data_IF_507157185925
#
_entry.id   IF_507157185925
#
_cell.length_a   1.000
_cell.length_b   1.000
_cell.length_c   1.000
_cell.angle_alpha   90.00
_cell.angle_beta   90.00
_cell.angle_gamma   90.00
#
_symmetry.space_group_name_H-M   'P 1'
#
loop_
_entity.id
_entity.type
_entity.pdbx_description
1 polymer ?
#
# COMPACT_ATOMS: atom_id res chain seq x y z
N UNK A 1 -13.82 -75.15 57.66
CA UNK A 1 -14.44 -74.23 56.91
C UNK A 1 -13.39 -73.45 57.02
N UNK A 2 -12.47 -72.75 55.98
CA UNK A 2 -11.51 -71.83 55.45
C UNK A 2 -12.47 -71.02 54.52
N UNK A 3 -12.03 -69.61 55.06
CA UNK A 3 -12.70 -68.33 54.29
C UNK A 3 -11.57 -67.92 53.42
N UNK A 4 -11.60 -67.88 52.39
CA UNK A 4 -10.16 -67.19 51.45
C UNK A 4 -10.70 -65.75 51.94
N UNK A 5 -9.96 -65.28 51.99
CA UNK A 5 -9.45 -63.37 51.93
C UNK A 5 -9.62 -63.33 50.21
N UNK A 6 -10.63 -62.04 50.30
CA UNK A 6 -10.58 -61.99 48.54
C UNK A 6 -9.07 -60.56 48.13
N UNK A 7 -8.03 -60.93 47.35
CA UNK A 7 -7.69 -59.53 47.41
C UNK A 7 -8.15 -58.58 46.12
N UNK A 8 -8.46 -57.09 46.28
CA UNK A 8 -8.43 -56.51 45.42
C UNK A 8 -7.81 -55.17 45.23
N UNK A 9 -6.65 -55.42 44.67
CA UNK A 9 -5.81 -53.90 44.74
C UNK A 9 -4.77 -53.93 43.33
N UNK A 10 -4.61 -54.56 42.27
CA UNK A 10 -3.63 -54.18 41.26
C UNK A 10 -4.88 -53.49 40.04
N UNK A 11 -5.74 -53.94 39.57
CA UNK A 11 -6.34 -53.35 38.53
C UNK A 11 -7.31 -51.74 38.72
N UNK A 12 -7.10 -51.65 39.52
CA UNK A 12 -7.59 -50.08 39.87
C UNK A 12 -6.19 -49.09 39.66
N UNK A 13 -4.91 -49.56 40.02
CA UNK A 13 -3.79 -49.08 39.97
C UNK A 13 -3.17 -48.48 39.03
N UNK A 14 -3.51 -49.51 37.88
CA UNK A 14 -2.69 -49.72 36.47
C UNK A 14 -4.05 -48.95 35.95
N UNK A 15 -5.41 -49.17 36.26
CA UNK A 15 -6.37 -48.04 35.42
C UNK A 15 -5.82 -46.45 35.41
N UNK A 16 -5.39 -46.07 36.94
CA UNK A 16 -5.03 -44.99 37.09
C UNK A 16 -3.67 -44.67 36.33
N UNK A 17 -2.95 -45.58 36.50
CA UNK A 17 -1.61 -45.02 35.40
C UNK A 17 -2.38 -44.74 33.86
N UNK A 18 -3.03 -45.76 33.67
CA UNK A 18 -3.32 -45.54 31.85
C UNK A 18 -3.65 -43.99 31.29
N UNK A 19 -4.58 -44.05 32.66
CA UNK A 19 -5.38 -42.68 32.64
C UNK A 19 -3.95 -41.29 32.93
N UNK A 20 -3.36 -41.34 33.78
CA UNK A 20 -2.38 -40.16 34.05
C UNK A 20 -1.89 -39.85 32.90
N UNK A 21 -0.71 -41.52 32.12
CA UNK A 21 -0.46 -41.42 30.96
C UNK A 21 -1.40 -40.57 29.46
N UNK A 22 -2.42 -40.59 29.31
CA UNK A 22 -3.57 -40.09 28.60
C UNK A 22 -3.35 -38.79 29.00
N UNK A 23 -4.08 -38.27 29.93
CA UNK A 23 -3.70 -37.21 30.28
C UNK A 23 -2.47 -35.94 30.18
N UNK A 24 -1.20 -36.84 30.51
CA UNK A 24 -0.11 -36.07 30.08
C UNK A 24 -0.47 -35.75 28.56
N UNK A 25 -0.40 -36.54 27.60
CA UNK A 25 -0.53 -36.72 26.62
C UNK A 25 -1.11 -36.23 25.99
N UNK A 26 -2.54 -35.66 26.13
CA UNK A 26 -3.52 -34.38 25.79
C UNK A 26 -3.08 -33.46 26.21
N UNK A 27 -2.55 -32.92 27.30
CA UNK A 27 -1.96 -31.58 27.55
C UNK A 27 -0.77 -31.30 26.76
N UNK A 28 0.32 -32.43 26.07
CA UNK A 28 1.50 -31.89 25.42
C UNK A 28 0.95 -31.64 24.06
N UNK A 29 0.13 -32.28 23.68
CA UNK A 29 -0.83 -31.81 22.17
C UNK A 29 -1.47 -30.85 22.29
N UNK A 30 -2.00 -30.47 23.06
CA UNK A 30 -2.42 -28.58 23.88
C UNK A 30 -1.48 -28.24 24.09
N UNK A 31 -0.69 -28.32 24.31
CA UNK A 31 0.43 -27.13 24.44
C UNK A 31 1.01 -26.74 23.05
N UNK A 32 1.24 -28.02 22.25
CA UNK A 32 2.26 -28.22 21.07
C UNK A 32 0.92 -27.72 20.07
N UNK A 33 -0.07 -27.42 19.74
CA UNK A 33 -1.23 -26.94 18.96
C UNK A 33 -1.31 -25.46 20.04
N UNK A 34 -1.18 -24.98 20.93
CA UNK A 34 -1.05 -23.69 21.38
C UNK A 34 -0.23 -22.97 20.99
N UNK A 35 0.95 -23.39 21.00
CA UNK A 35 2.08 -22.73 20.17
C UNK A 35 2.30 -22.26 19.10
N UNK A 36 1.58 -23.52 18.29
CA UNK A 36 1.59 -22.71 16.99
C UNK A 36 0.92 -22.24 16.68
N UNK A 37 -0.19 -21.79 17.17
CA UNK A 37 -1.21 -20.35 17.20
C UNK A 37 -0.78 -19.14 17.99
N UNK A 38 0.41 -19.55 18.52
CA UNK A 38 0.66 -17.92 19.52
C UNK A 38 1.70 -17.72 18.52
N UNK A 39 2.64 -18.09 17.13
CA UNK A 39 3.49 -17.63 16.61
C UNK A 39 2.46 -16.65 15.70
N UNK A 40 1.51 -16.55 15.25
CA UNK A 40 0.72 -16.02 14.75
C UNK A 40 -0.17 -14.86 15.30
N UNK A 41 -0.25 -15.07 16.57
CA UNK A 41 -0.95 -13.58 17.72
C UNK A 41 -0.01 -12.84 17.74
N UNK A 42 1.67 -13.17 17.82
CA UNK A 42 2.50 -12.67 18.06
C UNK A 42 2.77 -10.86 17.31
N UNK A 43 2.30 -11.60 16.00
CA UNK A 43 2.68 -10.48 14.60
C UNK A 43 1.60 -9.40 14.44
N UNK A 44 0.51 -9.68 14.83
CA UNK A 44 -0.23 -8.42 15.59
C UNK A 44 -0.23 -7.69 16.44
N UNK A 45 0.91 -8.09 17.51
CA UNK A 45 1.60 -6.67 18.40
C UNK A 45 2.87 -6.49 17.85
N UNK A 46 3.28 -6.92 16.76
CA UNK A 46 4.65 -6.03 15.87
C UNK A 46 4.00 -4.82 15.59
N UNK A 47 4.76 -3.90 16.08
CA UNK A 47 4.14 -2.66 15.48
C UNK A 47 5.73 -1.56 14.54
N UNK A 48 5.44 -1.11 13.72
CA UNK A 48 6.55 -0.75 12.81
C UNK A 48 7.65 -0.02 13.46
N UNK A 49 8.82 0.20 13.68
CA UNK A 49 9.99 1.10 14.75
C UNK A 49 10.81 1.57 13.14
N UNK A 50 11.51 2.53 13.80
CA UNK A 50 12.10 3.12 12.67
C UNK A 50 13.60 1.95 11.78
N UNK A 51 13.41 1.90 10.81
CA UNK A 51 14.22 0.66 10.04
C UNK A 51 13.56 -0.39 9.88
N UNK A 52 12.73 -0.57 10.06
CA UNK A 52 11.66 -2.09 10.30
C UNK A 52 11.21 -1.74 8.30
N UNK A 53 11.60 -2.94 7.70
CA UNK A 53 10.84 -2.83 6.28
C UNK A 53 9.43 -3.85 6.03
N UNK A 54 8.44 -1.98 6.04
CA UNK A 54 7.16 -2.44 6.23
C UNK A 54 6.45 -2.19 4.71
N UNK A 55 5.23 -3.28 4.61
CA UNK A 55 4.87 -3.52 3.20
C UNK A 55 3.66 -2.96 3.23
N UNK A 56 3.17 -1.90 2.37
CA UNK A 56 2.12 -1.10 2.58
C UNK A 56 1.42 -1.03 1.10
N UNK A 57 -0.37 -1.29 1.64
CA UNK A 57 -1.40 -0.95 0.78
C UNK A 57 -1.38 0.48 0.72
N UNK A 58 -1.93 0.94 -0.70
CA UNK A 58 -1.47 2.55 -0.84
C UNK A 58 -2.65 3.20 -1.74
N UNK A 59 -3.34 4.62 -1.22
CA UNK A 59 -4.16 5.21 -2.71
C UNK A 59 -4.08 6.70 -2.64
N UNK A 60 -3.11 7.26 -3.51
CA UNK A 60 -2.75 8.32 -3.76
C UNK A 60 -4.43 9.29 -4.04
N UNK A 61 -4.77 9.80 -3.75
CA UNK A 61 -5.76 10.71 -3.88
C UNK A 61 -5.43 12.57 -4.27
N UNK A 62 -5.87 12.66 -5.56
CA UNK A 62 -6.14 14.26 -5.74
C UNK A 62 -7.01 14.96 -4.93
N UNK A 63 -7.40 16.34 -4.79
CA UNK A 63 -8.62 17.03 -4.54
C UNK A 63 -9.58 16.60 -4.62
N UNK A 64 -10.45 16.87 -3.39
CA UNK A 64 -11.95 15.79 -3.13
C UNK A 64 -11.61 14.68 -3.26
N UNK A 65 -10.88 13.67 -2.96
CA UNK A 65 -11.29 12.33 -2.94
C UNK A 65 -11.00 11.58 -3.84
N UNK A 66 -10.72 12.35 -4.97
CA UNK A 66 -10.51 11.04 -5.95
C UNK A 66 -9.21 10.58 -6.39
N UNK A 67 -9.58 9.13 -6.02
CA UNK A 67 -8.19 8.22 -6.26
C UNK A 67 -7.47 8.41 -7.69
N UNK A 68 -6.24 8.32 -7.63
CA UNK A 68 -5.70 8.45 -8.69
C UNK A 68 -4.89 7.21 -9.19
N UNK A 69 -4.28 6.55 -8.12
CA UNK A 69 -3.28 4.86 -8.19
C UNK A 69 -3.68 4.35 -6.71
N UNK A 70 -4.38 3.23 -6.71
CA UNK A 70 -4.45 2.49 -5.99
C UNK A 70 -3.90 0.82 -6.28
N UNK A 71 -3.35 0.56 -4.76
CA UNK A 71 -3.31 -0.83 -4.90
C UNK A 71 -4.41 -1.69 -4.16
N UNK A 72 -5.73 -0.88 -3.86
CA UNK A 72 -6.40 -2.09 -3.74
C UNK A 72 -7.65 -1.99 -4.83
N UNK A 73 -7.62 -3.54 -4.81
CA UNK A 73 -8.45 -3.40 -5.96
C UNK A 73 -9.72 -3.57 -5.74
N UNK A 74 -10.54 -2.96 -4.87
CA UNK A 74 -11.84 -2.78 -4.62
C UNK A 74 -11.37 -1.30 -4.85
N UNK A 75 -10.77 -0.38 -4.34
CA UNK A 75 -11.03 1.30 -4.86
C UNK A 75 -11.16 0.82 -6.18
N UNK A 76 -10.21 0.43 -7.42
CA UNK A 76 -10.02 0.18 -8.58
C UNK A 76 -10.89 0.03 -8.87
N UNK A 77 -11.88 -0.87 -8.88
CA UNK A 77 -13.34 -1.49 -9.22
C UNK A 77 -14.35 -0.39 -8.91
N UNK A 78 -14.33 0.08 -7.90
CA UNK A 78 -15.66 1.20 -7.70
C UNK A 78 -15.29 2.53 -8.52
N UNK A 79 -14.16 2.82 -8.77
CA UNK A 79 -13.74 3.67 -9.23
C UNK A 79 -13.89 3.71 -10.97
N UNK A 80 -13.79 2.25 -11.14
CA UNK A 80 -14.02 1.75 -12.69
C UNK A 80 -15.71 1.58 -13.18
N UNK A 81 -16.28 1.74 -12.45
CA UNK A 81 -17.60 1.41 -11.99
C UNK A 81 -17.95 2.78 -12.71
N UNK A 82 -17.86 3.79 -11.84
CA UNK A 82 -18.03 5.45 -11.62
C UNK A 82 -17.44 5.97 -13.53
N UNK A 83 -16.83 5.17 -14.16
CA UNK A 83 -16.11 5.74 -15.08
C UNK A 83 -14.48 6.52 -14.42
N UNK A 84 -14.23 6.76 -14.01
CA UNK A 84 -13.23 7.36 -13.37
C UNK A 84 -11.58 6.65 -13.59
N UNK A 85 -10.68 7.47 -14.14
CA UNK A 85 -9.52 6.70 -14.28
C UNK A 85 -8.82 6.58 -13.70
N UNK A 86 -8.82 5.04 -12.61
CA UNK A 86 -7.60 5.09 -11.56
C UNK A 86 -6.49 3.91 -12.62
N UNK A 87 -5.48 4.24 -11.90
CA UNK A 87 -4.25 3.38 -11.91
C UNK A 87 -4.58 1.73 -10.74
N UNK A 88 -4.09 1.32 -11.22
CA UNK A 88 -3.90 -0.38 -10.01
C UNK A 88 -2.13 -0.39 -9.94
N UNK A 89 -1.92 -0.80 -8.84
CA UNK A 89 -0.45 -0.75 -8.87
C UNK A 89 -0.45 -2.03 -7.84
N UNK A 90 0.92 -2.76 -7.71
CA UNK A 90 1.46 -3.46 -6.81
C UNK A 90 1.43 -2.52 -5.17
N UNK A 91 1.38 -3.61 -4.14
CA UNK A 91 1.95 -3.05 -2.73
C UNK A 91 3.08 -1.69 -2.81
N UNK A 92 3.61 -1.57 -2.12
CA UNK A 92 4.92 -0.64 -1.36
C UNK A 92 5.42 -1.53 -0.83
N UNK A 93 6.72 -1.46 -0.89
CA UNK A 93 7.81 -1.97 -0.04
C UNK A 93 8.61 -0.79 0.43
N UNK A 94 8.56 -0.27 1.57
CA UNK A 94 9.25 0.97 2.29
C UNK A 94 10.20 0.88 3.33
N UNK A 95 11.09 1.35 3.72
CA UNK A 95 11.71 1.12 5.37
C UNK A 95 11.31 2.15 5.92
N UNK A 96 10.59 1.84 7.39
CA UNK A 96 10.12 3.25 8.19
C UNK A 96 11.19 4.01 8.39
N UNK A 97 10.81 5.46 8.29
CA UNK A 97 12.05 6.51 8.95
C UNK A 97 12.69 6.64 7.91
N UNK A 98 12.99 6.04 6.94
CA UNK A 98 14.12 6.30 6.30
C UNK A 98 13.26 7.27 4.60
N UNK A 99 14.44 8.15 4.37
CA UNK A 99 14.40 9.55 3.49
C UNK A 99 15.25 9.06 1.80
N UNK A 100 14.11 8.61 0.79
CA UNK A 100 14.52 8.67 -0.33
C UNK A 100 15.03 9.25 -1.21
N UNK A 101 16.56 8.88 -1.55
CA UNK A 101 17.64 9.49 -2.49
C UNK A 101 17.08 10.21 -3.82
N UNK A 102 16.09 8.96 -4.40
CA UNK A 102 15.47 9.28 -5.73
C UNK A 102 14.42 10.46 -6.13
N UNK A 103 14.67 11.64 -6.61
CA UNK A 103 13.41 12.54 -6.61
C UNK A 103 12.52 11.88 -7.50
N UNK A 104 12.45 10.86 -8.32
CA UNK A 104 11.08 9.95 -9.09
C UNK A 104 11.47 8.29 -9.05
N UNK A 105 10.92 7.22 -8.05
CA UNK A 105 10.12 6.37 -8.21
C UNK A 105 9.25 5.64 -9.05
N UNK A 106 9.59 5.44 -10.04
CA UNK A 106 8.49 4.37 -11.05
C UNK A 106 8.60 3.29 -10.29
N UNK A 107 7.04 3.11 -10.40
CA UNK A 107 6.05 1.71 -10.48
C UNK A 107 5.41 1.42 -11.26
N UNK A 108 5.83 -0.25 -11.56
CA UNK A 108 4.77 -0.81 -12.86
C UNK A 108 2.82 -0.43 -12.27
N UNK A 109 2.48 0.18 -13.23
CA UNK A 109 0.84 0.61 -12.84
C UNK A 109 0.18 -0.10 -14.25
N UNK A 110 -1.38 -0.68 -13.79
CA UNK A 110 -1.99 -1.18 -15.27
C UNK A 110 -3.04 -0.10 -14.86
N UNK A 111 -3.58 0.36 -16.04
CA UNK A 111 -4.75 1.39 -16.34
C UNK A 111 -5.29 0.97 -17.23
N UNK A 112 -6.80 1.05 -17.38
CA UNK A 112 -7.27 0.03 -18.31
C UNK A 112 -7.11 0.68 -19.72
N UNK A 113 -7.19 2.18 -19.71
CA UNK A 113 -7.22 2.92 -21.17
C UNK A 113 -5.78 2.40 -21.53
N UNK A 114 -4.33 2.54 -21.49
CA UNK A 114 -3.22 2.66 -21.31
C UNK A 114 -2.85 1.33 -21.20
N UNK A 115 -2.99 0.32 -20.54
CA UNK A 115 -2.35 -0.87 -20.45
C UNK A 115 -1.49 -0.77 -19.14
N UNK A 116 -0.40 -1.28 -19.23
CA UNK A 116 0.41 -1.85 -18.61
C UNK A 116 1.60 -0.54 -18.67
N UNK A 117 1.72 0.43 -17.98
CA UNK A 117 2.54 0.99 -17.43
C UNK A 117 3.51 1.90 -16.42
N UNK A 118 4.47 2.59 -16.77
CA UNK A 118 5.14 3.16 -15.40
C UNK A 118 4.60 4.60 -14.98
N UNK A 119 4.36 4.77 -13.79
CA UNK A 119 3.59 5.56 -12.72
C UNK A 119 5.11 6.09 -12.03
N UNK A 120 4.98 7.68 -11.47
CA UNK A 120 6.25 8.49 -10.98
C UNK A 120 5.23 8.62 -9.84
N UNK A 121 6.07 7.97 -8.46
CA UNK A 121 5.89 8.33 -7.40
C UNK A 121 6.95 9.43 -7.32
N UNK A 122 6.97 9.94 -6.36
CA UNK A 122 7.95 11.44 -5.93
C UNK A 122 8.31 11.02 -4.36
N UNK A 123 9.49 11.26 -4.30
CA UNK A 123 10.49 11.00 -2.82
C UNK A 123 9.50 11.55 -1.80
N UNK A 124 9.00 12.67 -1.93
CA UNK A 124 8.30 13.24 -0.82
C UNK A 124 7.41 12.92 -0.31
N UNK A 125 6.41 11.93 -1.21
CA UNK A 125 4.94 10.78 -1.24
C UNK A 125 5.74 10.10 0.07
N UNK A 126 6.77 9.37 -0.75
CA UNK A 126 7.43 8.10 0.19
C UNK A 126 7.93 7.96 1.06
N UNK A 127 8.53 9.48 1.57
CA UNK A 127 9.17 9.94 2.29
C UNK A 127 8.10 10.38 3.82
N UNK A 128 7.04 11.03 3.22
CA UNK A 128 5.45 10.51 3.91
C UNK A 128 5.03 9.79 4.46
N UNK A 129 5.14 8.78 3.42
CA UNK A 129 4.40 7.81 3.78
C UNK A 129 5.50 6.67 5.16
N UNK A 130 6.45 6.64 4.60
CA UNK A 130 7.48 5.96 5.39
C UNK A 130 7.99 7.10 6.98
N UNK A 131 7.60 7.81 6.31
CA UNK A 131 7.41 8.49 8.68
C UNK A 131 6.46 8.02 8.90
N UNK A 132 5.20 8.05 8.72
CA UNK A 132 4.06 7.61 8.72
C UNK A 132 3.50 6.17 9.61
N UNK A 133 4.25 5.37 8.37
CA UNK A 133 4.10 4.03 8.99
C UNK A 133 4.90 3.31 10.40
N UNK A 134 5.24 4.80 11.06
CA UNK A 134 5.96 4.76 12.37
C UNK A 134 4.86 4.39 13.22
N UNK A 135 5.58 3.23 14.11
CA UNK A 135 4.02 3.13 15.14
C UNK A 135 2.74 2.77 14.39
N UNK A 136 2.47 1.96 13.28
CA UNK A 136 1.48 1.15 12.93
C UNK A 136 1.95 -0.29 12.95
N UNK A 137 0.58 -1.43 13.27
CA UNK A 137 0.58 -2.19 13.18
C UNK A 137 0.28 -2.71 12.14
N UNK A 138 0.00 -3.87 11.62
CA UNK A 138 -0.29 -5.21 10.47
C UNK A 138 -2.25 -4.76 10.65
N UNK A 139 -2.55 -4.59 9.55
CA UNK A 139 -3.55 -3.64 9.01
C UNK A 139 -4.30 -2.86 9.46
N UNK A 140 -3.35 -1.79 10.48
CA UNK A 140 -3.56 -0.42 10.65
C UNK A 140 -3.48 0.36 8.96
N UNK A 141 -4.83 1.18 8.95
CA UNK A 141 -4.67 1.90 7.95
C UNK A 141 -4.92 3.74 8.61
N UNK A 142 -3.82 4.06 7.83
CA UNK A 142 -4.05 5.34 8.13
C UNK A 142 -4.02 6.55 6.42
N UNK A 143 -4.38 7.94 6.97
CA UNK A 143 -4.30 8.62 6.08
C UNK A 143 -4.07 9.88 6.29
N UNK A 144 -2.65 10.09 5.13
CA UNK A 144 -1.65 11.34 5.37
C UNK A 144 -2.20 12.53 4.67
N UNK A 145 -1.99 13.63 4.97
CA UNK A 145 -2.46 14.84 4.17
C UNK A 145 -0.98 15.20 4.05
N UNK A 146 -0.82 15.32 2.49
CA UNK A 146 0.50 15.79 1.73
C UNK A 146 1.01 17.25 1.25
N UNK A 147 0.82 18.06 2.58
CA UNK A 147 0.95 19.56 2.56
C UNK A 147 1.97 19.76 1.20
N UNK A 148 2.77 19.23 0.76
CA UNK A 148 3.50 19.55 -0.01
C UNK A 148 2.68 20.13 -1.53
N UNK A 149 1.39 19.07 -1.90
CA UNK A 149 0.73 19.21 -2.58
C UNK A 149 0.56 20.66 -3.80
N UNK A 150 -0.01 21.56 -2.71
CA UNK A 150 -0.21 22.47 -3.59
C UNK A 150 0.98 23.25 -4.56
N UNK A 151 2.33 22.72 -3.83
CA UNK A 151 3.31 23.39 -4.40
C UNK A 151 4.14 22.84 -5.41
N UNK A 152 3.52 21.95 -5.74
CA UNK A 152 4.05 20.69 -7.00
C UNK A 152 2.89 21.38 -8.29
N UNK A 153 3.57 22.35 -8.74
CA UNK A 153 3.11 22.87 -9.96
C UNK A 153 3.88 22.75 -11.20
N UNK A 154 3.33 22.71 -12.54
CA UNK A 154 4.07 22.62 -13.43
C UNK A 154 3.63 23.51 -14.61
N UNK A 155 4.08 24.63 -15.45
CA UNK A 155 3.49 25.69 -16.41
C UNK A 155 4.02 25.25 -17.55
N UNK A 156 3.04 25.09 -18.55
CA UNK A 156 3.30 24.65 -20.17
C UNK A 156 2.67 25.44 -20.83
N UNK A 157 3.51 26.05 -21.91
CA UNK A 157 3.40 26.83 -22.74
C UNK A 157 2.28 26.35 -23.69
N UNK A 158 1.41 27.32 -24.57
CA UNK A 158 0.41 27.02 -25.46
C UNK A 158 0.90 26.29 -26.71
N UNK A 159 2.06 26.34 -26.99
CA UNK A 159 3.19 25.76 -28.43
C UNK A 159 3.28 24.46 -27.84
N UNK A 160 3.73 24.48 -26.74
CA UNK A 160 4.52 23.08 -26.17
C UNK A 160 3.27 22.00 -25.99
N UNK A 161 2.41 22.30 -25.79
CA UNK A 161 1.00 22.06 -25.37
C UNK A 161 0.28 21.39 -26.69
N UNK A 162 0.06 22.18 -27.71
CA UNK A 162 0.00 21.80 -29.16
C UNK A 162 0.70 20.80 -29.75
N UNK A 163 1.78 20.20 -29.14
CA UNK A 163 3.04 19.81 -29.70
C UNK A 163 2.80 18.09 -29.45
N UNK A 164 2.05 18.00 -28.21
CA UNK A 164 1.66 16.92 -27.50
C UNK A 164 0.65 16.43 -28.87
N UNK A 165 0.79 14.90 -29.25
CA UNK A 165 -0.34 14.12 -30.12
C UNK A 165 -1.42 14.05 -29.03
N UNK A 166 -2.39 14.76 -29.76
CA UNK A 166 -3.72 14.36 -29.36
C UNK A 166 -4.26 15.11 -28.04
N UNK A 167 -3.67 16.80 -27.76
CA UNK A 167 -3.94 17.39 -27.19
C UNK A 167 -3.88 18.95 -27.81
N UNK A 168 -5.45 19.47 -27.70
CA UNK A 168 -5.66 20.50 -27.99
C UNK A 168 -5.83 22.17 -27.14
N UNK A 169 -4.46 22.99 -27.09
CA UNK A 169 -4.71 24.07 -25.84
C UNK A 169 -6.08 25.09 -26.18
N UNK A 170 -7.10 24.49 -27.41
CA UNK A 170 -8.82 24.98 -27.47
C UNK A 170 -9.52 24.30 -26.41
N UNK A 171 -9.53 23.26 -26.25
CA UNK A 171 -10.12 22.21 -25.98
C UNK A 171 -10.22 21.84 -24.26
N UNK A 172 -9.17 22.59 -24.07
CA UNK A 172 -8.79 22.33 -22.49
C UNK A 172 -9.24 23.38 -21.29
N UNK A 173 -9.60 23.14 -20.61
CA UNK A 173 -11.06 23.36 -19.02
C UNK A 173 -9.88 23.26 -18.06
N UNK A 174 -9.83 24.49 -17.00
CA UNK A 174 -9.45 24.10 -15.82
C UNK A 174 -10.47 23.04 -14.72
N UNK A 175 -9.87 22.26 -14.24
CA UNK A 175 -10.12 20.83 -13.34
C UNK A 175 -10.23 19.79 -14.54
N UNK A 176 -9.93 19.79 -16.00
CA UNK A 176 -9.70 18.54 -16.63
C UNK A 176 -7.90 17.90 -15.77
N UNK A 177 -8.57 16.72 -15.93
CA UNK A 177 -6.88 15.61 -15.77
C UNK A 177 -6.35 15.73 -16.61
N UNK A 178 -5.26 15.25 -17.16
CA UNK A 178 -4.69 15.21 -18.30
C UNK A 178 -3.24 14.24 -17.90
N UNK A 179 -2.73 13.27 -18.73
CA UNK A 179 -1.58 12.25 -18.20
C UNK A 179 -0.65 12.61 -19.64
N UNK A 180 -0.08 13.55 -18.21
CA UNK A 180 1.14 13.78 -19.15
C UNK A 180 2.63 12.89 -19.06
N UNK A 181 3.24 12.44 -20.22
CA UNK A 181 4.23 11.36 -20.52
C UNK A 181 5.51 12.50 -19.96
N UNK A 182 5.84 12.22 -18.43
CA UNK A 182 6.96 12.73 -17.66
C UNK A 182 8.14 12.46 -18.16
N UNK A 183 8.69 11.17 -19.24
CA UNK A 183 10.19 10.46 -19.33
C UNK A 183 10.85 11.85 -19.97
N UNK A 184 10.81 12.58 -20.68
CA UNK A 184 11.62 13.75 -21.03
C UNK A 184 12.12 15.16 -19.73
N UNK A 185 11.21 15.52 -18.87
CA UNK A 185 11.48 16.37 -17.81
C UNK A 185 11.89 16.18 -16.72
N UNK A 186 12.05 15.39 -15.91
CA UNK A 186 12.36 14.61 -14.72
C UNK A 186 13.40 13.69 -15.01
N UNK A 187 14.59 13.83 -15.10
CA UNK A 187 15.87 13.31 -15.03
C UNK A 187 16.08 12.57 -16.07
N UNK A 188 17.82 12.56 -16.40
CA UNK A 188 17.77 11.53 -17.57
C UNK A 188 18.16 10.07 -16.47
N UNK A 189 18.00 9.77 -15.40
CA UNK A 189 18.34 8.97 -15.08
C UNK A 189 17.14 7.26 -14.92
N UNK A 190 16.06 7.31 -15.24
CA UNK A 190 14.72 6.47 -15.36
C UNK A 190 15.15 6.22 -16.72
N UNK A 191 15.14 4.80 -16.61
CA UNK A 191 15.11 4.08 -18.36
C UNK A 191 13.65 3.40 -18.70
N UNK A 192 13.01 4.53 -18.53
CA UNK A 192 11.62 4.04 -18.65
C UNK A 192 11.24 4.26 -19.61
N UNK A 193 10.47 3.89 -21.11
CA UNK A 193 10.22 3.97 -21.79
C UNK A 193 8.84 5.29 -22.18
N UNK A 194 8.12 5.30 -20.86
CA UNK A 194 7.00 5.87 -20.72
C UNK A 194 6.48 6.03 -19.00
N UNK A 195 6.57 7.65 -18.77
CA UNK A 195 6.09 7.66 -17.28
C UNK A 195 5.29 8.45 -17.29
N UNK A 196 4.11 8.14 -16.27
CA UNK A 196 2.46 8.98 -16.58
C UNK A 196 2.75 9.76 -15.09
N UNK A 197 2.01 10.60 -14.70
CA UNK A 197 1.92 11.01 -13.66
C UNK A 197 0.63 12.31 -14.17
N UNK A 198 -0.42 11.76 -14.00
CA UNK A 198 -2.10 12.79 -13.76
C UNK A 198 -1.93 13.99 -13.36
N UNK A 199 -2.10 14.74 -13.91
CA UNK A 199 -2.14 16.32 -13.80
C UNK A 199 -3.50 16.55 -13.62
N UNK A 200 -3.69 17.92 -12.97
CA UNK A 200 -5.11 18.65 -13.14
C UNK A 200 -4.59 20.05 -13.87
N UNK A 201 -5.21 20.65 -14.90
CA UNK A 201 -5.13 22.07 -15.08
C UNK A 201 -5.86 22.60 -13.58
N UNK A 202 -4.73 23.60 -12.96
CA UNK A 202 -5.75 24.31 -12.22
C UNK A 202 -4.90 26.07 -12.88
N UNK A 203 -4.79 26.20 -13.79
CA UNK A 203 -4.89 27.90 -14.60
C UNK A 203 -4.94 27.51 -15.90
N UNK A 204 -5.80 28.49 -16.43
CA UNK A 204 -5.01 28.12 -18.39
C UNK A 204 -5.37 30.00 -18.88
N UNK A 205 -4.31 30.62 -19.16
CA UNK A 205 -4.12 31.81 -19.22
C UNK A 205 -4.35 31.66 -21.28
N UNK A 206 -4.14 32.91 -21.71
CA UNK A 206 -4.21 32.89 -23.65
C UNK A 206 -2.76 31.86 -24.04
N UNK A 207 -1.95 31.94 -23.25
CA UNK A 207 -0.57 31.71 -23.91
C UNK A 207 0.25 30.63 -22.68
N UNK A 208 -0.22 30.05 -21.56
CA UNK A 208 0.11 28.68 -21.37
C UNK A 208 -1.05 28.28 -20.10
N UNK A 209 -0.86 27.09 -19.72
CA UNK A 209 -1.64 26.14 -18.65
C UNK A 209 -0.48 25.83 -17.65
N UNK A 210 -1.00 25.96 -16.60
CA UNK A 210 -0.57 25.54 -14.87
C UNK A 210 -1.54 24.05 -14.73
N UNK A 211 -0.57 22.87 -14.82
CA UNK A 211 -1.03 21.87 -14.17
C UNK A 211 -0.39 21.77 -13.14
N UNK A 212 -1.04 20.75 -11.86
CA UNK A 212 -0.86 20.60 -10.77
C UNK A 212 -0.45 19.19 -10.42
N UNK A 213 0.72 18.60 -9.99
CA UNK A 213 1.23 17.22 -10.13
C UNK A 213 0.98 16.65 -8.76
N UNK A 214 0.96 16.79 -7.95
CA UNK A 214 1.11 17.08 -6.63
C UNK A 214 -0.63 16.32 -5.82
N UNK A 215 -0.82 15.22 -5.37
CA UNK A 215 -1.79 14.37 -4.48
C UNK A 215 -1.83 14.97 -3.17
N UNK A 216 -3.23 15.47 -2.46
CA UNK A 216 -4.02 16.07 -1.50
C UNK A 216 -3.67 15.25 -0.85
N UNK A 217 -3.72 14.04 -0.88
CA UNK A 217 -3.95 13.06 0.38
C UNK A 217 -3.03 11.84 0.22
N UNK A 218 -2.80 11.10 0.93
CA UNK A 218 -2.44 9.24 0.65
C UNK A 218 -2.75 8.39 1.57
N UNK A 219 -3.61 7.50 1.11
CA UNK A 219 -4.05 6.63 2.38
C UNK A 219 -3.05 5.40 2.21
N UNK A 220 -2.87 4.91 3.41
CA UNK A 220 -1.71 3.95 3.89
C UNK A 220 -2.70 2.63 4.14
N UNK A 221 -1.95 1.60 4.13
CA UNK A 221 -2.33 -0.01 5.00
C UNK A 221 -1.29 -0.43 5.13
N UNK A 222 -0.79 -1.03 5.96
CA UNK A 222 0.18 -1.67 6.52
C UNK A 222 -0.47 -2.93 6.45
N UNK A 223 0.61 -4.03 5.43
CA UNK A 223 0.16 -5.10 5.23
C UNK A 223 0.97 -5.98 5.58
N UNK A 224 2.03 -5.69 5.94
CA UNK A 224 3.37 -7.00 6.56
C UNK A 224 4.06 -5.90 7.19
N UNK A 225 5.07 -6.31 8.27
CA UNK A 225 6.06 -5.58 9.40
C UNK A 225 7.14 -7.04 8.93
N UNK A 226 8.89 -7.12 8.56
CA UNK A 226 9.72 -7.68 8.72
C UNK A 226 10.65 -7.15 9.45
#
# INVERSE_FOLDING_TARGET
>A
MSKKRKEPRKKDRDWQKLLSRAFIVVILLACVIGFSLSFSFFSIFKKAEAGDIVTVDYTLYYEEGYPIVSSDAYVVQDAYEQGIPVAYTSSLQLQAGSLQSDNLIPVSVYQYYLGNTEYALLDLEVDAMSSDVIDMHTNDVKQIDLEFAPTLTYNISAEDFDSVEGMNFSEIAVGMLMFPDLSGNFNESVNATKIIRPSVIIAKTNDSVTLRYGYALAEIKVTDIN
#
